data_IF_692789627803
#
_entry.id   IF_692789627803
#
_cell.length_a   1.000
_cell.length_b   1.000
_cell.length_c   1.000
_cell.angle_alpha   90.00
_cell.angle_beta   90.00
_cell.angle_gamma   90.00
#
_symmetry.space_group_name_H-M   'P 1'
#
loop_
_entity.id
_entity.type
_entity.pdbx_description
1 polymer ?
#
# COMPACT_ATOMS: atom_id res chain seq x y z
N UNK A 1 32.63 -26.72 32.66
CA UNK A 1 31.84 -26.92 31.48
C UNK A 1 30.16 -27.27 31.83
N UNK A 2 29.60 -26.53 32.12
CA UNK A 2 28.07 -26.90 32.05
C UNK A 2 27.00 -26.38 30.71
N UNK A 3 26.84 -27.77 29.68
CA UNK A 3 26.32 -27.25 28.34
C UNK A 3 24.95 -26.86 28.85
N UNK A 4 24.33 -25.84 28.46
CA UNK A 4 23.18 -25.17 28.57
C UNK A 4 21.94 -26.17 27.55
N UNK A 5 21.68 -26.94 27.39
CA UNK A 5 20.38 -27.07 26.24
C UNK A 5 19.45 -26.46 26.40
N UNK A 6 19.01 -25.64 25.47
CA UNK A 6 18.17 -24.46 25.35
C UNK A 6 17.03 -25.24 24.54
N UNK A 7 16.14 -26.02 25.08
CA UNK A 7 15.04 -26.35 24.40
C UNK A 7 13.56 -25.29 24.17
N UNK A 8 14.24 -25.15 22.78
CA UNK A 8 12.98 -24.54 22.15
C UNK A 8 11.43 -25.23 21.85
N UNK A 9 10.47 -25.17 22.93
CA UNK A 9 9.40 -25.55 22.62
C UNK A 9 8.53 -24.62 22.31
N UNK A 10 8.50 -25.31 20.70
CA UNK A 10 7.71 -24.35 19.71
C UNK A 10 6.36 -24.91 20.35
N UNK A 11 5.84 -24.16 21.15
CA UNK A 11 4.44 -24.60 21.12
C UNK A 11 3.19 -24.70 19.85
N UNK A 12 3.12 -25.16 19.53
CA UNK A 12 2.06 -25.30 18.01
C UNK A 12 0.45 -25.15 18.96
N UNK A 13 0.44 -24.21 18.89
CA UNK A 13 -0.97 -23.81 19.05
C UNK A 13 -1.88 -24.50 17.91
N UNK A 14 -1.85 -25.53 17.43
CA UNK A 14 -3.11 -25.66 16.40
C UNK A 14 -4.35 -25.28 17.39
N UNK A 15 -4.70 -23.59 16.97
CA UNK A 15 -6.10 -23.63 16.77
C UNK A 15 -6.85 -24.28 15.55
N UNK A 16 -7.57 -24.99 16.09
CA UNK A 16 -8.36 -25.76 15.12
C UNK A 16 -9.45 -24.61 15.09
N UNK A 17 -9.13 -24.14 14.05
CA UNK A 17 -10.19 -23.09 13.63
C UNK A 17 -11.80 -23.42 13.04
N UNK A 18 -12.53 -24.59 13.74
CA UNK A 18 -13.95 -24.51 13.46
C UNK A 18 -14.20 -23.43 12.93
N UNK A 19 -14.32 -23.78 10.92
CA UNK A 19 -14.92 -22.97 10.18
C UNK A 19 -16.21 -23.07 10.43
N UNK A 20 -16.90 -22.38 11.40
CA UNK A 20 -18.00 -22.00 10.92
C UNK A 20 -18.25 -21.18 9.26
N UNK A 21 -19.12 -22.09 8.40
CA UNK A 21 -19.35 -21.39 7.72
C UNK A 21 -21.19 -20.97 8.05
N UNK A 22 -20.26 -19.42 7.94
CA UNK A 22 -21.50 -18.32 8.09
C UNK A 22 -21.77 -18.12 6.99
N UNK A 23 -22.99 -18.81 6.81
CA UNK A 23 -24.02 -18.24 5.52
C UNK A 23 -23.77 -16.40 5.71
N UNK A 24 -23.12 -15.94 4.76
CA UNK A 24 -23.22 -14.26 4.70
C UNK A 24 -24.86 -14.05 4.89
N UNK A 25 -25.31 -13.78 5.40
CA UNK A 25 -26.77 -13.32 5.57
C UNK A 25 -26.87 -11.85 4.90
N UNK A 26 -27.42 -11.37 3.43
CA UNK A 26 -27.37 -10.54 2.42
C UNK A 26 -28.00 -9.20 3.20
N UNK A 27 -28.55 -9.30 4.53
CA UNK A 27 -28.49 -7.89 5.40
C UNK A 27 -27.24 -7.79 5.84
N UNK A 28 -26.28 -8.58 6.24
CA UNK A 28 -24.65 -8.28 6.81
C UNK A 28 -24.40 -7.34 6.02
N UNK A 29 -24.10 -7.96 4.84
CA UNK A 29 -23.41 -7.61 3.86
C UNK A 29 -23.41 -6.55 3.14
N UNK A 30 -25.11 -5.95 3.37
CA UNK A 30 -25.84 -4.45 2.84
C UNK A 30 -25.60 -3.84 3.97
N UNK A 31 -25.42 -4.17 5.31
CA UNK A 31 -25.20 -3.14 6.53
C UNK A 31 -24.22 -2.92 6.80
N UNK A 32 -23.18 -4.02 6.41
CA UNK A 32 -21.90 -4.08 7.26
C UNK A 32 -20.53 -3.16 6.72
N UNK A 33 -20.58 -3.59 5.50
CA UNK A 33 -19.74 -3.02 4.33
C UNK A 33 -19.40 -1.44 3.77
N UNK A 34 -18.56 -0.77 4.64
CA UNK A 34 -18.05 0.29 4.28
C UNK A 34 -16.68 0.41 4.05
N UNK A 35 -16.52 0.24 2.58
CA UNK A 35 -14.92 0.58 2.51
C UNK A 35 -14.61 2.20 2.02
N UNK A 36 -13.74 2.60 2.43
CA UNK A 36 -12.98 3.47 1.92
C UNK A 36 -13.19 3.99 0.58
N UNK A 37 -12.94 4.59 -0.30
CA UNK A 37 -12.60 4.71 -1.61
C UNK A 37 -11.66 5.92 -1.83
N UNK A 38 -10.85 5.77 -2.92
CA UNK A 38 -10.22 7.14 -2.95
C UNK A 38 -9.65 7.70 -4.66
N UNK A 39 -9.49 8.22 -5.23
CA UNK A 39 -8.60 8.78 -6.52
C UNK A 39 -7.23 8.04 -6.28
N UNK A 40 -7.15 7.39 -7.47
CA UNK A 40 -5.30 7.09 -8.06
C UNK A 40 -4.91 5.87 -6.80
N UNK A 41 -5.75 5.14 -6.59
CA UNK A 41 -5.73 4.06 -5.81
C UNK A 41 -4.39 3.19 -5.95
N UNK A 42 -3.45 3.57 -7.44
CA UNK A 42 -2.16 2.91 -7.74
C UNK A 42 -1.41 3.39 -6.63
N UNK A 43 -1.63 4.15 -5.67
CA UNK A 43 -0.16 4.58 -5.15
C UNK A 43 -0.03 3.41 -3.70
N UNK A 44 -1.02 3.27 -3.73
CA UNK A 44 -1.49 1.96 -2.47
C UNK A 44 -0.44 0.39 -2.89
N UNK A 45 -0.53 0.26 -4.25
CA UNK A 45 -0.06 -0.92 -4.27
C UNK A 45 1.47 -0.51 -4.20
N UNK A 46 1.88 -2.14 -3.45
CA UNK A 46 3.43 -2.68 -2.93
C UNK A 46 4.18 -2.86 -4.11
N UNK A 47 5.18 -1.77 -4.22
CA UNK A 47 5.57 -2.01 -5.33
C UNK A 47 6.86 -2.52 -6.04
N UNK A 48 7.37 -3.32 -4.44
CA UNK A 48 8.97 -4.10 -4.40
C UNK A 48 8.49 -5.33 -4.08
N UNK A 49 9.49 -6.04 -4.63
CA UNK A 49 9.12 -7.39 -4.24
C UNK A 49 9.81 -8.01 -2.83
N UNK A 50 10.34 -7.10 -2.32
CA UNK A 50 11.33 -7.33 -0.69
C UNK A 50 10.15 -6.92 0.17
N UNK A 51 9.52 -5.85 0.09
CA UNK A 51 8.08 -5.71 1.07
C UNK A 51 7.47 -6.46 0.42
N UNK A 52 6.53 -6.34 -1.18
CA UNK A 52 5.90 -7.38 -0.80
C UNK A 52 5.84 -9.41 -0.70
N UNK A 53 6.41 -9.56 -0.33
CA UNK A 53 7.33 -11.02 0.13
C UNK A 53 7.07 -11.08 1.73
N UNK A 54 6.90 -9.94 2.36
CA UNK A 54 6.50 -9.59 3.63
C UNK A 54 5.80 -9.62 3.89
N UNK A 55 4.18 -9.55 3.18
CA UNK A 55 2.82 -8.82 3.71
C UNK A 55 2.68 -7.17 3.53
N UNK A 56 3.35 -6.85 2.76
CA UNK A 56 3.33 -5.40 2.20
C UNK A 56 3.77 -4.98 3.17
N UNK A 57 4.98 -5.25 4.22
CA UNK A 57 5.71 -4.67 5.32
C UNK A 57 7.17 -3.92 4.82
N UNK A 58 6.70 -2.52 5.39
CA UNK A 58 8.42 -1.67 4.92
C UNK A 58 8.97 -0.18 5.60
N UNK A 59 7.64 0.31 6.52
CA UNK A 59 7.98 1.25 7.16
C UNK A 59 9.30 1.50 8.09
N UNK A 60 9.57 0.27 8.57
CA UNK A 60 10.64 0.17 9.68
C UNK A 60 11.42 -1.24 9.32
N UNK A 61 11.47 -1.96 8.11
CA UNK A 61 12.35 -2.51 7.50
C UNK A 61 13.74 -1.74 7.50
N UNK A 62 15.28 -2.88 7.51
CA UNK A 62 16.26 -1.99 6.66
C UNK A 62 16.45 -1.25 5.64
N UNK A 63 16.84 -0.37 5.94
CA UNK A 63 17.01 0.62 4.68
C UNK A 63 17.45 -0.12 2.99
N UNK A 64 16.67 0.57 2.48
CA UNK A 64 16.96 -0.35 1.12
C UNK A 64 16.74 0.54 -0.28
N UNK A 65 16.84 -0.05 -1.33
CA UNK A 65 16.97 1.22 -2.59
C UNK A 65 15.49 1.37 -2.76
N UNK A 66 14.52 0.62 -2.16
CA UNK A 66 12.90 0.51 -2.43
C UNK A 66 12.10 1.70 -1.37
N UNK A 67 13.18 2.03 -0.23
CA UNK A 67 12.55 2.68 0.94
C UNK A 67 11.53 3.90 0.65
N UNK A 68 11.88 4.72 -0.76
CA UNK A 68 10.84 5.61 -1.21
C UNK A 68 9.22 5.46 -0.68
N UNK A 69 9.04 4.33 -1.04
CA UNK A 69 7.37 3.99 -1.26
C UNK A 69 7.10 4.26 0.54
N UNK A 70 7.85 3.22 1.45
CA UNK A 70 7.73 2.55 2.47
C UNK A 70 7.94 3.66 3.79
N UNK A 71 8.84 4.14 3.40
CA UNK A 71 9.75 5.02 4.39
C UNK A 71 10.66 6.26 4.26
N UNK A 72 11.00 7.01 3.51
CA UNK A 72 12.18 8.15 2.76
C UNK A 72 12.84 8.54 3.95
N UNK A 73 12.65 8.34 5.02
CA UNK A 73 13.91 8.50 6.41
C UNK A 73 14.53 7.41 6.29
N UNK A 74 14.21 6.12 5.90
CA UNK A 74 15.42 5.33 6.20
C UNK A 74 16.54 5.70 5.44
N UNK A 75 16.03 6.71 4.31
CA UNK A 75 17.70 6.31 3.52
C UNK A 75 18.50 7.48 4.27
N UNK A 76 18.68 7.88 5.02
CA UNK A 76 19.54 8.82 6.34
C UNK A 76 20.72 7.46 6.59
N UNK A 77 20.26 5.92 6.56
CA UNK A 77 20.96 5.33 7.13
C UNK A 77 21.48 4.03 6.49
N UNK A 78 21.22 4.29 4.91
CA UNK A 78 21.39 3.74 3.75
C UNK A 78 22.80 3.98 3.96
N UNK A 79 23.90 3.21 3.78
CA UNK A 79 26.02 2.54 3.69
C UNK A 79 25.83 3.21 2.44
N UNK A 80 25.18 2.55 1.19
CA UNK A 80 26.08 2.80 -0.10
C UNK A 80 25.50 3.74 -0.58
N UNK A 81 26.72 4.71 -1.16
CA UNK A 81 26.51 6.13 -1.87
C UNK A 81 25.35 6.17 -3.25
N UNK A 82 25.17 5.13 -4.21
CA UNK A 82 24.17 5.39 -5.02
C UNK A 82 23.82 3.96 -5.35
N UNK A 83 22.05 3.77 -5.33
CA UNK A 83 21.66 2.63 -5.92
C UNK A 83 20.27 2.89 -6.65
N UNK A 84 20.16 1.80 -7.04
CA UNK A 84 18.82 2.10 -8.70
C UNK A 84 18.22 0.73 -8.27
N UNK A 85 16.97 0.83 -8.23
CA UNK A 85 16.09 -0.33 -8.35
C UNK A 85 14.90 -0.23 -9.27
N UNK A 86 14.52 -1.52 -9.99
CA UNK A 86 13.13 -1.50 -11.32
C UNK A 86 12.60 -2.35 -10.98
N UNK A 87 11.15 -2.59 -10.88
CA UNK A 87 10.15 -3.29 -10.01
C UNK A 87 9.07 -3.73 -11.51
N UNK A 88 8.50 -4.43 -11.62
CA UNK A 88 7.20 -4.83 -12.61
C UNK A 88 6.22 -5.92 -11.60
N UNK A 89 5.23 -5.44 -11.62
CA UNK A 89 3.71 -5.93 -10.89
C UNK A 89 3.24 -6.60 -11.93
N UNK A 90 2.84 -7.58 -12.57
CA UNK A 90 1.92 -7.84 -13.70
C UNK A 90 0.06 -8.24 -12.68
N UNK A 91 -0.88 -6.95 -12.83
CA UNK A 91 -1.96 -7.18 -11.97
C UNK A 91 -2.86 -7.65 -12.57
N UNK A 92 -3.96 -8.20 -11.89
CA UNK A 92 -5.03 -9.19 -12.07
C UNK A 92 -5.08 -10.09 -12.88
N UNK A 93 -3.91 -10.93 -13.05
CA UNK A 93 -3.88 -11.85 -14.00
C UNK A 93 -4.33 -13.27 -13.33
N UNK A 94 -4.60 -13.52 -12.09
CA UNK A 94 -5.61 -14.52 -11.82
C UNK A 94 -7.61 -14.32 -12.66
N UNK A 95 -7.43 -12.92 -13.05
CA UNK A 95 -9.22 -12.55 -13.25
C UNK A 95 -8.94 -12.84 -15.27
N UNK A 96 -7.47 -13.62 -15.67
CA UNK A 96 -7.32 -13.88 -17.24
C UNK A 96 -6.79 -11.97 -17.84
N UNK A 97 -6.72 -10.92 -17.19
CA UNK A 97 -6.18 -9.85 -17.79
C UNK A 97 -4.68 -9.96 -18.22
N UNK A 98 -4.34 -9.55 -18.85
CA UNK A 98 -2.80 -9.94 -18.94
C UNK A 98 -1.95 -8.70 -19.45
N UNK A 99 -2.47 -7.09 -19.81
CA UNK A 99 -2.11 -6.20 -20.00
C UNK A 99 -2.26 -4.85 -18.66
N UNK A 100 -2.80 -5.47 -17.81
CA UNK A 100 -2.61 -4.59 -16.96
C UNK A 100 -1.37 -4.67 -15.96
N UNK A 101 -1.01 -4.27 -15.92
CA UNK A 101 0.86 -3.56 -14.69
C UNK A 101 1.09 -2.65 -14.14
N UNK A 102 1.97 -2.77 -12.95
CA UNK A 102 2.76 -1.49 -12.44
C UNK A 102 4.48 -1.35 -13.04
N UNK A 103 4.70 -1.05 -13.43
CA UNK A 103 5.92 -0.56 -13.10
C UNK A 103 6.65 0.66 -12.45
N UNK A 104 7.69 0.37 -11.91
CA UNK A 104 8.26 1.00 -10.49
C UNK A 104 9.65 0.99 -10.77
N UNK A 105 10.80 2.66 -10.98
CA UNK A 105 11.97 2.95 -10.66
C UNK A 105 12.02 3.64 -9.64
N UNK A 106 12.93 3.79 -8.88
CA UNK A 106 13.50 4.12 -7.76
C UNK A 106 15.10 4.03 -7.75
N UNK A 107 15.77 5.52 -7.04
CA UNK A 107 16.93 5.54 -6.83
C UNK A 107 17.39 6.45 -5.78
N UNK A 108 18.31 6.41 -5.19
CA UNK A 108 19.08 7.22 -4.63
C UNK A 108 20.17 7.61 -4.55
N UNK A 109 21.03 8.51 -4.11
CA UNK A 109 21.92 9.20 -3.98
C UNK A 109 22.44 9.74 -2.52
N UNK A 110 23.62 9.13 -1.70
CA UNK A 110 23.83 9.42 -0.90
C UNK A 110 24.88 10.96 -0.84
N UNK A 111 24.45 12.29 -0.94
CA UNK A 111 25.41 13.29 -0.55
C UNK A 111 26.15 13.99 0.27
N UNK A 112 25.83 12.97 1.53
CA UNK A 112 27.29 13.18 3.00
C UNK A 112 26.45 12.04 3.70
N UNK A 113 27.39 11.55 4.24
CA UNK A 113 27.27 10.89 5.63
C UNK A 113 25.95 10.76 6.38
N UNK A 114 25.15 12.37 6.22
CA UNK A 114 24.15 12.57 6.71
C UNK A 114 22.88 12.94 5.85
N UNK A 115 22.95 12.89 4.85
CA UNK A 115 22.29 13.71 3.65
C UNK A 115 22.03 12.83 2.45
N UNK A 116 20.61 12.11 2.39
CA UNK A 116 20.50 11.62 1.19
C UNK A 116 19.43 12.22 0.11
N UNK A 117 19.05 11.38 -1.19
CA UNK A 117 18.42 12.26 -2.07
C UNK A 117 17.60 11.15 -2.60
N UNK A 118 16.36 10.76 -3.28
CA UNK A 118 16.19 9.76 -3.92
C UNK A 118 14.98 10.15 -4.51
N UNK A 119 14.62 9.27 -5.95
CA UNK A 119 13.42 9.66 -6.44
C UNK A 119 12.72 8.73 -7.06
N UNK A 120 11.83 8.66 -7.28
CA UNK A 120 10.53 7.53 -7.74
C UNK A 120 10.29 7.63 -9.17
N UNK A 121 9.90 6.92 -9.89
CA UNK A 121 8.25 6.95 -11.14
C UNK A 121 7.91 5.51 -10.91
N UNK A 122 6.49 5.75 -11.13
CA UNK A 122 5.64 4.51 -11.30
C UNK A 122 4.88 4.92 -11.88
N UNK A 123 4.22 3.80 -13.27
CA UNK A 123 3.73 4.16 -13.93
C UNK A 123 2.56 2.51 -13.87
N UNK A 124 1.36 3.06 -14.35
CA UNK A 124 0.42 2.33 -13.57
C UNK A 124 -0.61 2.21 -15.01
N UNK A 125 -0.63 1.06 -15.91
CA UNK A 125 -0.88 0.22 -17.03
C UNK A 125 -2.03 -0.25 -16.82
N UNK A 126 -3.45 -0.08 -17.56
CA UNK A 126 -4.97 -0.41 -16.94
C UNK A 126 -4.81 -1.39 -18.23
N UNK A 127 -4.71 -1.33 -18.89
CA UNK A 127 -5.04 -2.28 -20.25
C UNK A 127 -5.75 -1.25 -21.50
N UNK A 128 -6.18 -2.23 -22.16
CA UNK A 128 -6.97 -1.57 -23.20
C UNK A 128 -8.42 -1.15 -22.79
N UNK A 129 -9.06 -0.31 -23.50
CA UNK A 129 -10.91 0.04 -23.19
C UNK A 129 -11.08 0.36 -24.60
N UNK A 130 -11.59 -0.60 -25.09
CA UNK A 130 -12.40 -0.10 -26.92
C UNK A 130 -14.02 0.11 -26.29
N UNK A 131 -13.85 1.25 -26.84
CA UNK A 131 -15.33 1.78 -26.95
C UNK A 131 -16.57 1.57 -28.30
N UNK A 132 -17.39 1.19 -27.48
CA UNK A 132 -18.32 0.50 -28.73
C UNK A 132 -19.73 1.71 -28.61
N UNK A 133 -20.27 1.63 -30.15
CA UNK A 133 -21.53 2.28 -29.82
C UNK A 133 -22.67 1.61 -29.22
N UNK A 134 -24.31 1.90 -29.21
CA UNK A 134 -25.12 1.47 -29.16
C UNK A 134 -25.36 -0.13 -29.45
N UNK A 135 -24.71 0.02 -30.59
CA UNK A 135 -25.12 -1.47 -32.13
C UNK A 135 -23.93 -2.32 -31.44
N UNK A 136 -22.99 -1.81 -30.79
CA UNK A 136 -21.93 -2.51 -30.43
C UNK A 136 -20.33 -2.74 -31.70
N UNK A 137 -20.99 -1.90 -32.44
CA UNK A 137 -19.89 -1.09 -33.58
C UNK A 137 -18.89 -0.20 -32.81
N UNK A 138 -17.79 -0.71 -32.88
CA UNK A 138 -16.13 -0.22 -32.29
C UNK A 138 -15.90 1.14 -32.81
N UNK A 139 -16.17 2.33 -31.72
CA UNK A 139 -15.97 3.86 -32.09
C UNK A 139 -14.75 4.03 -31.96
N UNK A 140 -13.82 3.43 -30.85
CA UNK A 140 -12.55 3.82 -30.44
C UNK A 140 -11.60 2.80 -29.43
N UNK A 141 -10.78 2.67 -29.25
CA UNK A 141 -9.56 2.52 -28.41
C UNK A 141 -8.84 3.49 -27.62
N UNK A 142 -8.49 2.97 -26.11
CA UNK A 142 -7.53 3.86 -25.43
C UNK A 142 -7.00 3.01 -24.65
N UNK A 143 -5.88 3.79 -24.30
CA UNK A 143 -4.98 2.61 -23.06
C UNK A 143 -5.05 3.88 -21.46
N UNK A 144 -6.26 3.62 -20.82
CA UNK A 144 -5.76 4.34 -19.64
C UNK A 144 -4.81 4.12 -18.96
N UNK A 145 -4.28 4.85 -18.08
CA UNK A 145 -3.03 4.89 -17.50
C UNK A 145 -2.74 6.21 -16.29
N UNK A 146 -1.84 5.87 -15.07
CA UNK A 146 -1.71 6.47 -14.18
C UNK A 146 -0.25 6.98 -14.01
N UNK A 147 0.37 8.00 -13.65
CA UNK A 147 1.49 7.89 -13.29
C UNK A 147 1.96 8.72 -12.16
N UNK A 148 3.14 8.62 -11.09
CA UNK A 148 3.65 9.45 -10.61
C UNK A 148 5.13 9.34 -10.75
N UNK A 149 5.49 11.02 -10.46
CA UNK A 149 6.87 11.16 -9.82
C UNK A 149 7.01 12.14 -8.70
N UNK A 150 8.56 11.33 -8.02
CA UNK A 150 8.57 12.01 -6.69
C UNK A 150 9.93 11.94 -6.38
N UNK A 151 10.38 12.75 -5.55
CA UNK A 151 11.45 13.19 -5.23
C UNK A 151 11.59 13.15 -3.47
N UNK A 152 12.80 12.85 -3.17
CA UNK A 152 12.59 12.76 -1.49
C UNK A 152 13.96 13.19 -1.01
N UNK A 153 14.31 14.09 -0.09
CA UNK A 153 15.23 14.00 0.52
C UNK A 153 14.87 13.57 2.13
N UNK A 154 15.90 12.89 2.52
CA UNK A 154 16.23 12.36 3.66
C UNK A 154 17.54 12.46 4.63
N UNK A 155 16.89 13.26 6.18
CA UNK A 155 18.47 13.46 6.82
C UNK A 155 18.48 13.20 8.22
N UNK A 156 19.79 12.50 8.30
CA UNK A 156 20.32 11.96 9.77
C UNK A 156 20.08 12.90 10.42
N UNK A 157 19.41 13.00 11.60
CA UNK A 157 19.73 14.23 12.91
C UNK A 157 20.37 13.76 14.03
N UNK A 158 20.14 12.34 14.41
CA UNK A 158 21.48 11.78 15.65
C UNK A 158 21.90 10.33 14.59
N UNK A 159 22.30 9.82 15.79
CA UNK A 159 23.22 8.34 15.63
C UNK A 159 21.60 7.21 15.22
N UNK A 160 20.69 7.50 15.73
CA UNK A 160 19.68 6.74 16.13
C UNK A 160 18.33 7.29 15.27
N UNK A 161 18.34 8.63 14.71
CA UNK A 161 17.11 9.20 14.25
C UNK A 161 17.28 9.63 13.24
N UNK A 162 16.56 9.70 12.19
CA UNK A 162 16.04 10.27 11.09
C UNK A 162 14.84 10.86 10.65
N UNK A 163 14.85 11.85 9.70
CA UNK A 163 13.62 12.51 9.55
C UNK A 163 13.20 12.27 7.13
N UNK A 164 12.51 12.24 7.07
CA UNK A 164 12.06 12.19 5.77
C UNK A 164 11.30 13.37 4.94
N UNK A 165 11.18 14.19 4.23
CA UNK A 165 10.42 14.69 3.06
C UNK A 165 10.22 14.30 1.80
N UNK A 166 9.56 14.02 1.36
CA UNK A 166 9.15 14.11 -0.31
C UNK A 166 8.46 14.69 -0.77
N UNK A 167 8.19 15.23 -1.73
CA UNK A 167 7.19 15.82 -2.84
C UNK A 167 6.81 15.28 -4.45
N UNK A 168 5.52 14.78 -4.43
CA UNK A 168 4.85 13.89 -5.42
C UNK A 168 4.28 14.73 -6.09
N UNK A 169 4.35 14.87 -7.51
CA UNK A 169 3.50 14.68 -8.39
C UNK A 169 2.47 13.83 -9.22
N UNK A 170 1.03 13.72 -9.08
CA UNK A 170 0.13 12.86 -9.66
C UNK A 170 -0.50 12.95 -11.14
N UNK A 171 -0.48 12.05 -11.88
CA UNK A 171 -1.00 12.50 -13.35
C UNK A 171 -2.20 11.35 -13.80
N UNK A 172 -3.35 11.17 -13.66
CA UNK A 172 -4.48 10.09 -14.07
C UNK A 172 -4.98 10.14 -15.00
N UNK A 173 -5.28 9.92 -16.49
CA UNK A 173 -5.63 9.11 -17.34
C UNK A 173 -6.66 8.44 -17.54
N UNK A 174 -7.96 9.07 -17.27
CA UNK A 174 -9.04 7.21 -17.36
C UNK A 174 -9.89 7.14 -18.53
N UNK A 175 -10.01 8.06 -18.91
CA UNK A 175 -10.85 8.28 -20.26
C UNK A 175 -10.74 8.75 -21.23
N UNK A 176 -8.89 9.08 -21.70
CA UNK A 176 -8.25 9.86 -22.86
C UNK A 176 -9.24 11.09 -22.96
N UNK A 177 -9.90 11.78 -22.09
CA UNK A 177 -11.14 13.14 -22.53
C UNK A 177 -12.20 12.52 -23.22
N UNK A 178 -12.45 10.80 -24.06
CA UNK A 178 -14.09 10.79 -23.90
C UNK A 178 -15.29 11.24 -22.87
N UNK A 179 -16.27 11.45 -23.64
CA UNK A 179 -17.44 12.16 -22.40
C UNK A 179 -18.37 10.97 -22.21
N UNK A 180 -18.64 10.74 -20.95
CA UNK A 180 -19.70 9.86 -20.58
C UNK A 180 -20.84 10.63 -20.43
N UNK A 181 -21.80 10.80 -21.62
CA UNK A 181 -23.10 11.76 -21.60
C UNK A 181 -22.73 13.00 -21.70
N UNK A 182 -23.18 14.06 -21.28
CA UNK A 182 -23.20 15.91 -21.22
C UNK A 182 -22.10 16.20 -20.55
N UNK A 183 -21.41 15.18 -19.90
CA UNK A 183 -20.09 15.88 -18.74
C UNK A 183 -18.58 15.29 -19.83
N UNK A 184 -18.05 16.39 -19.86
CA UNK A 184 -16.40 16.11 -20.64
C UNK A 184 -15.60 15.37 -19.18
N UNK A 185 -14.70 15.19 -19.37
CA UNK A 185 -13.90 14.51 -18.66
C UNK A 185 -12.37 14.70 -19.08
N UNK A 186 -11.58 15.10 -18.48
CA UNK A 186 -10.28 15.24 -17.79
C UNK A 186 -9.45 14.29 -17.32
N UNK A 187 -8.35 14.66 -17.76
CA UNK A 187 -7.27 14.15 -16.65
C UNK A 187 -7.15 14.60 -15.78
N UNK A 188 -6.94 14.02 -14.55
CA UNK A 188 -6.96 14.45 -12.99
C UNK A 188 -5.41 13.84 -12.73
N UNK A 189 -5.31 15.87 -12.23
CA UNK A 189 -3.41 15.82 -11.64
C UNK A 189 -3.70 16.58 -9.73
N UNK A 190 -3.11 16.20 -9.26
CA UNK A 190 -2.56 16.19 -8.12
C UNK A 190 -1.27 16.73 -7.87
N UNK A 191 -1.01 17.47 -6.60
CA UNK A 191 0.65 17.37 -5.84
C UNK A 191 0.53 16.90 -4.36
N UNK A 192 1.39 16.31 -3.69
CA UNK A 192 1.28 15.80 -2.70
C UNK A 192 2.42 15.70 -2.33
N UNK A 193 2.32 15.52 -0.75
CA UNK A 193 3.78 15.32 0.12
C UNK A 193 3.88 14.29 1.27
N UNK A 194 4.94 14.05 1.26
CA UNK A 194 5.36 13.08 2.92
C UNK A 194 5.85 13.16 3.40
N UNK A 195 5.87 12.64 4.97
CA UNK A 195 6.67 12.88 5.99
C UNK A 195 6.60 11.84 6.86
N UNK A 196 7.83 12.22 6.90
CA UNK A 196 8.96 10.48 7.66
C UNK A 196 9.53 10.92 8.43
N UNK A 197 9.60 9.58 9.29
CA UNK A 197 10.62 9.14 10.64
C UNK A 197 10.98 8.00 10.35
N UNK A 198 12.41 8.16 11.49
CA UNK A 198 12.64 6.44 11.62
C UNK A 198 14.09 6.49 12.28
N UNK A 199 14.13 5.63 13.04
CA UNK A 199 14.72 5.63 14.68
C UNK A 199 15.49 3.88 14.41
N UNK A 200 16.37 3.65 14.95
CA UNK A 200 17.24 2.66 14.80
C UNK A 200 17.87 2.75 16.16
N UNK A 201 18.23 1.38 16.99
CA UNK A 201 19.27 1.16 17.91
C UNK A 201 19.29 -0.13 17.96
N UNK A 202 20.83 -0.86 18.42
CA UNK A 202 20.97 -2.13 18.99
C UNK A 202 20.19 -2.02 20.61
N UNK A 203 19.90 -3.36 20.72
CA UNK A 203 19.35 -3.30 21.90
C UNK A 203 20.52 -4.42 22.83
N UNK A 204 21.04 -5.14 21.59
CA UNK A 204 22.34 -5.96 22.22
C UNK A 204 23.29 -6.08 21.12
N UNK A 205 24.40 -6.90 21.36
CA UNK A 205 25.63 -7.10 20.21
C UNK A 205 25.23 -8.22 18.76
N UNK A 206 23.68 -8.48 19.09
CA UNK A 206 23.21 -9.21 17.94
C UNK A 206 21.86 -8.85 17.99
N UNK A 207 21.14 -7.73 18.38
CA UNK A 207 19.80 -7.64 17.60
C UNK A 207 19.56 -6.06 17.94
N UNK A 208 18.89 -5.59 16.67
CA UNK A 208 18.86 -4.79 16.88
C UNK A 208 17.35 -4.45 16.51
N UNK A 209 16.55 -3.17 16.84
CA UNK A 209 15.54 -2.73 16.48
C UNK A 209 15.31 -1.37 15.98
N UNK A 210 14.11 -0.91 14.74
CA UNK A 210 14.00 -0.04 13.94
C UNK A 210 12.36 -0.12 14.72
N UNK A 211 11.72 1.43 14.62
CA UNK A 211 10.45 1.96 14.28
C UNK A 211 10.61 2.78 13.52
N UNK A 212 9.16 2.92 12.57
CA UNK A 212 9.08 3.73 11.66
C UNK A 212 7.71 4.56 11.38
N UNK A 213 7.57 5.66 11.15
CA UNK A 213 6.44 6.25 10.68
C UNK A 213 6.18 7.37 9.40
N UNK A 214 5.21 6.94 8.63
CA UNK A 214 5.20 7.59 7.21
C UNK A 214 4.38 8.29 6.98
N UNK A 215 3.66 9.64 6.62
CA UNK A 215 2.51 9.96 6.36
C UNK A 215 2.06 10.27 5.14
N UNK A 216 1.85 9.34 3.78
CA UNK A 216 2.04 9.76 2.75
C UNK A 216 1.23 10.17 1.82
N UNK A 217 1.33 10.88 0.68
CA UNK A 217 0.39 11.51 0.04
C UNK A 217 -0.62 12.50 0.69
N UNK A 218 0.07 12.98 1.33
CA UNK A 218 -0.87 14.64 1.96
C UNK A 218 -0.87 15.51 0.82
N UNK A 219 -2.11 15.65 0.08
CA UNK A 219 -1.97 16.39 -1.03
C UNK A 219 -3.74 16.25 -1.42
N UNK A 220 -3.83 17.41 -2.83
CA UNK A 220 -5.15 17.90 -3.17
C UNK A 220 -5.97 16.93 -3.47
N UNK A 221 -7.49 17.15 -3.15
CA UNK A 221 -8.16 15.93 -4.12
C UNK A 221 -8.27 16.24 -5.40
N UNK A 222 -8.47 14.97 -5.90
CA UNK A 222 -8.53 14.67 -7.55
C UNK A 222 -9.98 14.47 -7.94
N UNK A 223 -10.15 15.30 -9.21
CA UNK A 223 -11.44 15.02 -10.34
C UNK A 223 -11.17 15.37 -11.67
N UNK A 224 -12.03 14.54 -11.98
CA UNK A 224 -11.77 13.61 -13.65
C UNK A 224 -13.27 14.58 -14.34
N UNK A 225 -13.47 15.47 -13.68
CA UNK A 225 -14.52 16.50 -14.55
C UNK A 225 -14.43 17.64 -14.64
N UNK A 226 -14.23 18.35 -16.07
CA UNK A 226 -13.95 20.30 -16.34
C UNK A 226 -14.78 20.87 -15.01
N UNK A 227 -16.31 20.50 -14.58
CA UNK A 227 -16.56 21.21 -13.65
C UNK A 227 -15.84 21.55 -12.53
N UNK A 228 -15.17 22.49 -11.84
CA UNK A 228 -14.57 22.06 -10.80
C UNK A 228 -15.26 22.55 -9.56
N UNK A 229 -16.12 21.51 -9.20
CA UNK A 229 -16.55 21.53 -7.81
C UNK A 229 -16.23 20.72 -6.84
N UNK A 230 -15.62 20.73 -5.87
CA UNK A 230 -14.70 20.56 -4.95
C UNK A 230 -15.50 19.31 -4.04
N UNK A 231 -17.05 19.14 -4.00
CA UNK A 231 -18.34 18.18 -4.20
C UNK A 231 -17.98 17.34 -4.67
N UNK A 232 -17.25 17.66 -6.52
CA UNK A 232 -17.41 16.42 -7.07
C UNK A 232 -15.72 15.72 -6.82
N UNK A 233 -14.60 16.29 -6.31
CA UNK A 233 -13.43 15.88 -5.61
C UNK A 233 -13.21 14.52 -4.87
N UNK A 234 -11.98 13.87 -5.18
CA UNK A 234 -12.03 12.62 -4.46
C UNK A 234 -10.72 12.99 -3.46
N UNK A 235 -10.79 12.32 -2.51
CA UNK A 235 -9.43 12.03 -1.82
C UNK A 235 -8.33 11.18 -2.49
N UNK A 236 -7.23 12.00 -2.57
CA UNK A 236 -6.19 10.55 -2.69
C UNK A 236 -5.81 9.63 -1.52
N UNK A 237 -5.40 8.87 -1.65
CA UNK A 237 -4.88 7.69 -0.71
C UNK A 237 -4.04 7.99 -0.20
N UNK A 238 -4.26 9.16 1.11
CA UNK A 238 -3.02 9.71 2.31
C UNK A 238 -3.26 8.71 3.34
N UNK A 239 -1.87 8.22 3.56
CA UNK A 239 -1.90 6.98 4.34
C UNK A 239 -1.07 7.11 5.67
N UNK A 240 -1.20 6.74 6.63
CA UNK A 240 -0.33 6.94 7.79
C UNK A 240 -0.05 5.16 8.17
N UNK A 241 1.48 5.08 8.02
CA UNK A 241 2.17 4.00 8.40
C UNK A 241 3.28 4.02 10.02
N UNK A 242 2.84 3.12 10.50
CA UNK A 242 3.15 2.87 12.01
C UNK A 242 4.25 1.54 11.82
N UNK A 243 5.19 1.58 12.37
CA UNK A 243 5.57 0.20 12.73
C UNK A 243 6.88 0.10 12.75
N UNK A 244 7.72 -1.48 13.56
CA UNK A 244 8.60 -1.61 14.18
C UNK A 244 9.04 -3.19 13.13
N UNK A 245 10.69 -3.11 13.56
CA UNK A 245 11.19 -4.18 12.65
C UNK A 245 12.29 -4.88 13.91
N UNK A 246 12.47 -5.92 14.22
CA UNK A 246 13.50 -7.00 15.18
C UNK A 246 14.51 -7.14 14.01
N UNK A 247 15.82 -6.69 14.25
CA UNK A 247 16.95 -7.67 13.42
C UNK A 247 17.57 -8.09 14.53
N UNK A 248 17.92 -9.96 14.11
CA UNK A 248 18.90 -11.26 15.26
C UNK A 248 19.71 -11.40 14.48
N UNK A 249 21.28 -11.19 14.49
CA UNK A 249 21.93 -11.66 14.13
C UNK A 249 22.49 -13.18 14.47
N UNK A 250 21.71 -14.41 14.15
CA UNK A 250 22.08 -15.83 14.90
C UNK A 250 23.64 -15.90 14.88
N UNK A 251 24.82 -14.93 14.04
CA UNK A 251 26.17 -16.13 13.80
C UNK A 251 26.03 -15.31 12.99
N UNK A 252 27.65 -15.37 12.28
CA UNK A 252 28.38 -14.62 11.17
C UNK A 252 27.77 -14.67 9.63
N UNK A 253 26.63 -15.18 9.38
CA UNK A 253 26.15 -15.67 8.40
C UNK A 253 24.49 -16.12 8.17
N UNK A 254 24.27 -15.88 9.55
CA UNK A 254 22.61 -15.91 9.84
C UNK A 254 22.20 -14.76 10.29
N UNK A 255 20.78 -13.76 9.33
CA UNK A 255 20.77 -12.61 10.01
C UNK A 255 18.80 -13.18 10.11
N UNK A 256 18.11 -13.25 11.01
CA UNK A 256 16.48 -12.94 10.96
C UNK A 256 16.10 -11.72 11.29
N UNK A 257 14.88 -11.29 10.55
CA UNK A 257 14.07 -9.62 10.84
C UNK A 257 12.70 -10.10 10.80
N UNK A 258 12.28 -10.04 11.74
CA UNK A 258 10.81 -10.15 12.19
C UNK A 258 10.06 -8.33 11.94
N UNK A 259 9.52 -8.11 11.45
CA UNK A 259 8.26 -7.27 11.20
C UNK A 259 6.84 -6.87 11.99
N UNK A 260 6.03 -5.87 12.08
CA UNK A 260 4.78 -5.41 11.87
C UNK A 260 4.55 -4.32 11.48
N UNK A 261 3.66 -3.63 10.96
CA UNK A 261 3.08 -2.63 9.44
C UNK A 261 1.77 -2.02 10.50
N UNK A 262 1.40 -1.21 10.75
CA UNK A 262 0.10 -0.74 11.29
C UNK A 262 -0.46 0.07 9.86
N UNK A 263 -1.85 -0.10 9.26
CA UNK A 263 -1.82 0.80 8.02
C UNK A 263 -2.91 1.52 8.29
N UNK A 264 -3.58 2.94 8.37
CA UNK A 264 -4.57 3.52 7.89
C UNK A 264 -4.68 4.57 7.41
N UNK A 265 -5.76 4.83 6.01
CA UNK A 265 -6.10 5.78 5.73
C UNK A 265 -6.65 7.03 6.28
N UNK A 266 -6.00 7.86 6.06
CA UNK A 266 -6.39 9.16 6.67
C UNK A 266 -7.10 9.62 5.64
N UNK A 267 -8.33 9.38 5.56
CA UNK A 267 -9.59 9.75 4.22
C UNK A 267 -10.90 9.67 5.57
N UNK A 268 -11.64 10.25 4.96
CA UNK A 268 -13.11 10.03 5.75
C UNK A 268 -13.93 9.00 5.52
N UNK A 269 -14.33 8.04 6.50
CA UNK A 269 -14.63 6.83 6.09
C UNK A 269 -16.56 7.75 5.38
N UNK A 270 -17.55 6.92 4.90
CA UNK A 270 -18.15 7.01 4.00
C UNK A 270 -19.19 7.13 4.76
N UNK A 271 -20.51 8.15 4.93
CA UNK A 271 -21.29 8.18 6.14
C UNK A 271 -22.63 7.24 5.77
N UNK A 272 -23.26 7.45 6.71
CA UNK A 272 -24.66 6.35 6.55
C UNK A 272 -25.50 7.66 5.73
N UNK A 273 -26.25 7.01 4.61
CA UNK A 273 -27.37 8.20 4.37
C UNK A 273 -28.53 7.46 4.35
N UNK A 274 -29.83 8.40 4.81
CA UNK A 274 -31.07 7.84 4.75
C UNK A 274 -31.43 7.70 3.69
N UNK A 275 -32.12 6.20 2.73
CA UNK A 275 -32.14 6.18 1.71
C UNK A 275 -33.89 5.39 1.81
N UNK A 276 -34.30 5.88 2.92
CA UNK A 276 -35.97 5.23 2.75
C UNK A 276 -36.82 6.02 2.04
N UNK A 277 -37.36 5.22 0.77
CA UNK A 277 -38.54 5.70 0.52
C UNK A 277 -39.87 5.41 0.72
N UNK A 278 -40.40 6.71 0.88
CA UNK A 278 -42.02 6.68 1.61
C UNK A 278 -43.33 6.32 0.37
N UNK A 279 -43.67 5.34 0.17
CA UNK A 279 -44.44 4.85 -0.58
C UNK A 279 -45.88 5.04 -0.05
N UNK A 280 -46.43 5.71 -1.01
CA UNK A 280 -48.11 6.27 -0.51
C UNK A 280 -49.15 4.71 -0.62
N UNK A 281 -50.27 5.02 -0.32
CA UNK A 281 -50.83 3.71 -0.58
C UNK A 281 -51.62 3.30 -1.63
N UNK A 282 -51.39 4.21 -2.79
CA UNK A 282 -51.21 4.30 -4.35
C UNK A 282 -50.25 3.87 -5.29
N UNK A 283 -48.82 3.83 -4.60
CA UNK A 283 -48.10 3.08 -4.55
C UNK A 283 -46.62 4.41 -5.68
N UNK A 284 -47.09 5.54 -5.19
CA UNK A 284 -46.22 6.54 -5.66
C UNK A 284 -45.23 7.03 -4.72
N UNK A 285 -44.12 6.96 -4.93
CA UNK A 285 -42.74 7.79 -4.54
C UNK A 285 -43.01 9.21 -3.71
N UNK A 286 -43.49 9.28 -2.36
CA UNK A 286 -43.31 10.32 -1.86
C UNK A 286 -42.09 10.70 -1.50
N UNK A 287 -41.35 11.71 -2.25
CA UNK A 287 -40.48 12.45 -1.44
C UNK A 287 -40.06 12.32 0.19
N UNK A 288 -38.96 11.55 0.45
CA UNK A 288 -39.12 11.62 1.99
C UNK A 288 -37.57 12.97 2.00
N UNK A 289 -38.36 14.03 2.34
CA UNK A 289 -37.99 15.13 3.12
C UNK A 289 -36.19 14.64 3.87
N UNK A 290 -36.08 13.64 4.44
CA UNK A 290 -35.02 13.25 5.02
C UNK A 290 -33.89 12.75 4.19
N UNK A 291 -34.53 12.37 2.86
CA UNK A 291 -33.55 11.18 1.84
C UNK A 291 -32.29 12.32 1.51
N UNK A 292 -31.37 11.02 1.29
CA UNK A 292 -29.82 11.25 1.98
C UNK A 292 -29.30 12.09 2.65
N UNK A 293 -30.13 12.37 4.22
CA UNK A 293 -29.54 13.03 5.35
C UNK A 293 -28.74 12.15 5.61
N UNK A 294 -27.34 12.17 6.39
CA UNK A 294 -26.27 11.59 7.11
C UNK A 294 -26.96 11.51 8.24
N UNK A 295 -27.47 9.84 9.02
CA UNK A 295 -28.22 9.57 9.71
C UNK A 295 -26.50 8.79 10.93
N UNK A 296 -25.75 8.56 10.19
CA UNK A 296 -24.41 8.38 10.97
C UNK A 296 -22.76 8.31 10.55
N UNK A 297 -22.35 8.65 11.06
CA UNK A 297 -21.08 9.07 10.25
C UNK A 297 -20.94 10.33 10.39
N UNK A 298 -20.03 11.12 9.23
CA UNK A 298 -19.49 12.70 9.49
C UNK A 298 -19.77 13.32 7.91
N UNK A 299 -20.02 14.21 7.67
CA UNK A 299 -19.62 14.86 5.68
C UNK A 299 -18.54 14.48 5.42
N UNK A 300 -17.69 13.78 4.51
CA UNK A 300 -17.20 13.71 3.60
C UNK A 300 -16.42 14.72 3.26
N UNK A 301 -17.51 16.01 2.89
CA UNK A 301 -16.99 17.00 2.13
C UNK A 301 -16.32 18.30 2.61
N UNK A 302 -15.08 17.63 3.01
CA UNK A 302 -14.22 18.67 3.96
C UNK A 302 -12.72 18.57 3.17
N UNK A 303 -12.20 20.02 3.51
CA UNK A 303 -10.82 20.18 3.31
C UNK A 303 -9.86 19.29 3.76
N UNK A 304 -8.76 19.32 3.14
CA UNK A 304 -8.34 17.60 3.19
C UNK A 304 -7.75 17.69 4.05
N UNK A 305 -7.04 18.37 5.29
CA UNK A 305 -6.66 18.35 6.49
C UNK A 305 -7.42 18.17 7.70
N UNK A 306 -8.85 18.85 7.58
CA UNK A 306 -9.99 18.53 8.33
C UNK A 306 -9.89 16.81 7.99
N UNK A 307 -10.49 16.36 6.55
CA UNK A 307 -10.56 14.65 6.81
C UNK A 307 -9.35 13.99 7.25
N UNK A 308 -8.32 14.41 6.83
CA UNK A 308 -7.15 13.69 7.90
C UNK A 308 -7.55 13.66 9.24
N UNK A 309 -8.09 14.31 9.59
CA UNK A 309 -8.41 14.24 11.43
C UNK A 309 -9.63 13.95 11.36
N UNK A 310 -10.46 14.10 10.52
CA UNK A 310 -11.56 13.30 11.22
C UNK A 310 -11.90 11.95 10.57
N UNK A 311 -10.96 11.25 10.25
CA UNK A 311 -10.56 9.81 9.83
C UNK A 311 -10.67 8.83 10.82
N UNK A 312 -10.09 9.65 12.29
CA UNK A 312 -9.96 9.17 13.32
C UNK A 312 -11.29 8.90 14.10
N UNK A 313 -12.19 9.59 13.89
CA UNK A 313 -13.27 9.55 14.91
C UNK A 313 -15.08 9.41 13.88
N UNK A 314 -14.47 9.77 12.22
CA UNK A 314 -15.96 9.70 11.78
C UNK A 314 -16.70 8.26 11.05
N UNK A 315 -16.17 7.32 12.41
CA UNK A 315 -16.99 6.00 11.54
C UNK A 315 -18.14 5.74 12.11
N UNK A 316 -19.20 5.45 11.10
CA UNK A 316 -20.95 5.43 11.77
C UNK A 316 -20.71 4.58 12.85
N UNK A 317 -20.54 3.29 12.86
CA UNK A 317 -20.27 2.43 13.96
C UNK A 317 -19.50 2.89 15.37
N UNK A 318 -18.85 4.11 15.08
CA UNK A 318 -17.45 4.81 16.32
C UNK A 318 -16.56 3.88 16.26
N UNK A 319 -15.89 3.94 17.39
CA UNK A 319 -14.67 3.28 17.45
C UNK A 319 -14.13 2.18 17.22
N UNK A 320 -15.39 1.19 17.53
CA UNK A 320 -15.13 -0.36 16.64
C UNK A 320 -15.25 -0.32 15.18
N UNK A 321 -15.72 0.43 14.18
CA UNK A 321 -15.70 0.80 13.08
C UNK A 321 -14.07 1.36 12.76
N UNK A 322 -13.58 2.63 13.57
CA UNK A 322 -12.21 3.05 13.34
C UNK A 322 -10.73 1.52 13.33
N UNK A 323 -11.33 1.03 14.53
CA UNK A 323 -10.30 0.03 14.68
C UNK A 323 -10.04 -1.43 13.60
N UNK A 324 -11.20 -1.13 13.01
CA UNK A 324 -11.52 -1.89 11.62
C UNK A 324 -10.96 -1.60 10.44
N UNK A 325 -10.25 -0.15 10.79
CA UNK A 325 -9.86 0.36 8.92
C UNK A 325 -8.38 0.47 9.35
N UNK A 326 -8.38 0.07 10.51
CA UNK A 326 -6.55 -0.78 10.38
C UNK A 326 -5.91 -1.52 9.61
N UNK A 327 -5.23 -1.58 8.55
CA UNK A 327 -4.70 -2.76 8.09
C UNK A 327 -3.64 -3.11 8.83
N UNK A 328 -3.13 -4.33 8.97
CA UNK A 328 -2.02 -5.25 9.78
C UNK A 328 -0.88 -5.77 9.06
N UNK A 329 0.03 -5.82 8.56
CA UNK A 329 0.66 -6.27 7.50
C UNK A 329 2.46 -7.30 9.28
N UNK A 330 2.21 -8.54 8.80
CA UNK A 330 3.57 -8.71 9.37
C UNK A 330 4.42 -9.40 8.01
N UNK A 331 6.01 -9.84 8.73
CA UNK A 331 6.81 -10.60 7.94
C UNK A 331 8.00 -10.74 8.39
N UNK A 332 8.63 -11.60 7.93
CA UNK A 332 9.67 -12.47 8.25
C UNK A 332 10.75 -12.54 7.22
N UNK A 333 12.15 -11.79 7.44
CA UNK A 333 13.33 -11.70 6.39
C UNK A 333 14.28 -12.85 7.35
N UNK A 334 14.97 -13.67 6.21
CA UNK A 334 16.28 -14.26 6.98
C UNK A 334 17.22 -14.38 5.51
N UNK A 335 18.15 -14.24 5.99
CA UNK A 335 18.98 -13.90 5.24
C UNK A 335 20.13 -14.96 5.14
N UNK A 336 20.98 -15.80 4.52
CA UNK A 336 22.13 -16.41 5.11
C UNK A 336 23.43 -15.55 3.89
N UNK A 337 24.21 -15.52 4.51
CA UNK A 337 25.76 -14.30 4.22
C UNK A 337 25.43 -13.61 3.34
N UNK A 338 24.58 -12.58 3.53
CA UNK A 338 24.06 -11.77 3.01
C UNK A 338 23.69 -11.88 1.53
N UNK A 339 23.45 -12.92 1.20
CA UNK A 339 23.96 -13.07 -0.73
C UNK A 339 22.39 -13.95 -0.99
N UNK A 340 21.65 -14.68 0.07
CA UNK A 340 20.34 -15.19 -0.16
C UNK A 340 19.20 -15.06 0.72
N UNK A 341 18.35 -14.54 0.30
CA UNK A 341 17.41 -14.46 1.16
C UNK A 341 15.73 -14.92 1.29
N UNK A 342 15.02 -15.47 2.02
CA UNK A 342 13.84 -15.92 2.32
C UNK A 342 12.76 -14.99 2.92
N UNK A 343 11.77 -14.79 2.28
CA UNK A 343 10.88 -14.04 3.10
C UNK A 343 9.41 -14.54 3.18
N UNK A 344 8.66 -14.33 4.03
CA UNK A 344 7.21 -14.78 4.03
C UNK A 344 6.53 -13.96 4.51
N UNK A 345 5.57 -13.22 4.66
CA UNK A 345 4.12 -12.30 5.77
C UNK A 345 2.89 -12.81 5.26
N UNK A 346 2.41 -12.03 5.41
CA UNK A 346 0.57 -11.99 5.97
C UNK A 346 -0.10 -10.54 6.05
N UNK A 347 -0.57 -10.33 5.20
CA UNK A 347 -1.46 -9.00 5.40
C UNK A 347 -2.85 -9.19 5.67
N UNK A 348 -3.34 -8.42 6.36
CA UNK A 348 -4.63 -8.17 7.20
C UNK A 348 -5.35 -6.73 6.85
N UNK A 349 -6.74 -7.41 6.70
CA UNK A 349 -7.52 -6.04 6.38
C UNK A 349 -9.03 -6.71 6.66
N UNK A 350 -9.92 -5.62 7.61
CA UNK A 350 -11.00 -6.13 8.36
C UNK A 350 -12.11 -6.65 7.06
N UNK A 351 -13.22 -7.89 7.05
CA UNK A 351 -14.17 -7.93 6.17
C UNK A 351 -14.92 -6.65 5.51
N UNK A 352 -15.38 -5.63 6.43
CA UNK A 352 -15.99 -4.70 6.24
C UNK A 352 -15.62 -3.27 5.45
N UNK A 353 -13.85 -3.69 5.31
CA UNK A 353 -13.23 -2.46 5.02
C UNK A 353 -12.63 -2.76 3.66
N UNK A 354 -12.78 -4.24 3.02
CA UNK A 354 -12.25 -4.49 2.10
C UNK A 354 -11.62 -5.85 1.94
N UNK A 355 -11.66 -6.71 2.90
CA UNK A 355 -11.23 -7.58 3.41
C UNK A 355 -10.30 -8.53 2.82
N UNK A 356 -9.16 -7.96 2.39
CA UNK A 356 -7.94 -8.34 1.64
C UNK A 356 -6.90 -9.26 3.11
N UNK A 357 -6.97 -10.89 2.62
CA UNK A 357 -5.89 -11.23 3.82
C UNK A 357 -5.44 -12.32 2.13
N UNK A 358 -4.28 -11.89 2.90
CA UNK A 358 -3.35 -12.98 2.06
C UNK A 358 -2.15 -13.13 2.62
N UNK A 359 -1.45 -14.39 2.44
CA UNK A 359 -0.24 -14.54 2.81
C UNK A 359 0.94 -14.28 1.35
N UNK A 360 2.18 -14.09 2.02
CA UNK A 360 3.49 -14.03 0.85
C UNK A 360 4.40 -14.52 0.82
N UNK A 361 5.26 -15.38 -0.23
CA UNK A 361 6.53 -16.15 0.44
C UNK A 361 7.06 -15.02 -0.93
N UNK A 362 8.75 -15.06 -0.45
CA UNK A 362 9.46 -14.48 -1.59
C UNK A 362 11.34 -15.27 -1.36
N UNK A 363 11.85 -14.83 -2.48
CA UNK A 363 13.14 -14.99 -2.45
C UNK A 363 14.15 -13.87 -2.91
N UNK A 364 15.33 -13.96 -2.19
CA UNK A 364 16.04 -12.57 -3.18
C UNK A 364 17.19 -13.42 -2.76
N UNK A 365 18.34 -13.30 -3.93
CA UNK A 365 19.93 -13.30 -4.37
C UNK A 365 20.69 -12.04 -5.01
N UNK A 366 21.25 -11.49 -3.66
CA UNK A 366 22.87 -10.44 -4.18
C UNK A 366 23.74 -10.92 -4.59
N UNK A 367 24.36 -10.22 -5.63
CA UNK A 367 25.70 -10.77 -5.78
C UNK A 367 26.12 -9.58 -6.51
N UNK A 368 27.50 -9.02 -5.80
CA UNK A 368 28.17 -7.62 -6.14
C UNK A 368 27.32 -6.47 -6.01
N UNK A 369 27.53 -6.16 -7.20
CA UNK A 369 26.56 -4.84 -7.51
C UNK A 369 24.71 -5.31 -7.82
N UNK A 370 24.57 -6.29 -7.98
CA UNK A 370 23.23 -6.74 -8.65
C UNK A 370 22.66 -7.91 -7.43
N UNK A 371 21.29 -7.17 -6.84
CA UNK A 371 19.86 -8.18 -6.39
C UNK A 371 18.88 -8.50 -6.95
N UNK A 372 18.45 -9.59 -7.36
CA UNK A 372 17.17 -9.84 -7.77
C UNK A 372 16.16 -9.99 -6.63
N UNK A 373 15.20 -9.74 -6.55
CA UNK A 373 13.97 -10.53 -5.76
C UNK A 373 12.98 -10.59 -6.70
N UNK A 374 11.81 -11.78 -5.90
CA UNK A 374 10.78 -12.06 -6.14
C UNK A 374 9.74 -12.70 -5.14
N UNK A 375 8.78 -12.09 -5.59
CA UNK A 375 7.86 -12.43 -4.25
C UNK A 375 6.42 -13.16 -5.27
N UNK A 376 5.70 -13.76 -4.31
CA UNK A 376 4.56 -14.67 -4.59
C UNK A 376 3.12 -14.00 -3.66
N UNK A 377 2.26 -13.87 -3.80
CA UNK A 377 1.12 -13.39 -2.84
C UNK A 377 -0.08 -14.73 -3.12
N UNK A 378 -0.20 -15.65 -2.21
CA UNK A 378 -1.47 -16.58 -1.93
C UNK A 378 -2.70 -15.86 -0.77
N UNK A 379 -3.58 -16.10 -1.62
CA UNK A 379 -4.82 -15.44 -1.14
C UNK A 379 -5.52 -16.48 -0.13
N UNK A 380 -5.46 -15.29 1.00
CA UNK A 380 -5.64 -16.63 2.63
C UNK A 380 -7.45 -16.62 2.31
N UNK A 381 -8.41 -16.54 2.09
CA UNK A 381 -9.65 -16.68 1.82
C UNK A 381 -9.91 -17.74 0.68
N UNK A 382 -10.58 -18.72 1.21
CA UNK A 382 -10.61 -20.17 1.00
C UNK A 382 -11.93 -19.84 0.07
N UNK A 383 -12.98 -19.43 0.63
CA UNK A 383 -14.78 -19.28 0.05
C UNK A 383 -14.38 -18.37 -1.59
N UNK A 384 -13.37 -17.24 -1.40
CA UNK A 384 -13.22 -16.45 -2.69
C UNK A 384 -12.34 -17.09 -3.81
N UNK A 385 -11.53 -18.58 -3.25
CA UNK A 385 -10.32 -19.26 -3.95
C UNK A 385 -11.32 -19.87 -4.70
N UNK A 386 -12.22 -20.45 -4.15
CA UNK A 386 -13.66 -21.84 -4.80
C UNK A 386 -14.30 -21.09 -6.07
N UNK A 387 -14.69 -19.61 -5.47
CA UNK A 387 -15.51 -18.92 -6.47
C UNK A 387 -14.32 -18.37 -7.68
N UNK A 388 -13.38 -18.37 -7.87
CA UNK A 388 -12.15 -17.96 -8.82
C UNK A 388 -12.01 -16.36 -8.85
N UNK A 389 -12.45 -15.88 -7.67
CA UNK A 389 -12.78 -14.19 -7.97
C UNK A 389 -11.88 -13.19 -7.22
N UNK A 390 -10.72 -13.81 -6.83
CA UNK A 390 -9.96 -12.76 -5.96
C UNK A 390 -8.99 -12.15 -6.98
N UNK A 391 -9.33 -11.09 -7.47
CA UNK A 391 -8.35 -10.26 -8.21
C UNK A 391 -6.92 -10.09 -7.86
N UNK A 392 -6.52 -9.96 -6.67
CA UNK A 392 -4.98 -10.41 -6.40
C UNK A 392 -4.72 -11.49 -5.98
N UNK A 393 -5.33 -12.69 -6.42
CA UNK A 393 -4.61 -14.02 -6.37
C UNK A 393 -3.66 -14.12 -7.70
N UNK A 394 -2.61 -14.75 -6.80
CA UNK A 394 -1.54 -15.25 -7.41
C UNK A 394 -0.53 -14.27 -8.54
N UNK A 395 -0.32 -12.85 -7.48
CA UNK A 395 0.14 -11.81 -8.24
C UNK A 395 1.74 -12.13 -7.46
N UNK A 396 2.39 -11.85 -8.89
CA UNK A 396 3.62 -12.11 -8.99
C UNK A 396 4.47 -10.89 -8.90
N UNK A 397 6.16 -10.21 -8.01
CA UNK A 397 7.03 -9.22 -8.23
C UNK A 397 7.96 -9.53 -8.63
N UNK A 398 8.37 -8.80 -9.08
CA UNK A 398 9.77 -9.20 -9.93
C UNK A 398 10.73 -7.74 -9.40
N UNK A 399 11.96 -7.88 -8.89
CA UNK A 399 12.91 -6.15 -8.36
C UNK A 399 13.62 -6.82 -8.92
N UNK A 400 14.80 -5.76 -9.68
CA UNK A 400 16.22 -6.05 -9.66
C UNK A 400 16.95 -4.47 -9.38
N UNK A 401 17.43 -4.81 -8.54
CA UNK A 401 18.27 -4.01 -7.78
C UNK A 401 19.72 -3.83 -8.32
N UNK A 402 20.39 -2.27 -8.54
CA UNK A 402 21.79 -2.53 -8.69
C UNK A 402 21.91 -1.58 -7.72
N UNK A 403 22.98 -1.65 -7.05
CA UNK A 403 24.24 -1.27 -5.87
C UNK A 403 25.08 -0.71 -6.66
N UNK A 404 25.10 0.60 -6.87
CA UNK A 404 26.58 0.99 -7.53
C UNK A 404 27.65 1.69 -6.30
N UNK A 405 27.07 1.29 -5.48
CA UNK A 405 28.42 2.04 -4.06
C UNK A 405 29.77 1.10 -4.49
N UNK A 406 29.64 -0.25 -4.57
CA UNK A 406 30.67 -1.31 -5.00
C UNK A 406 31.63 -0.92 -5.88
N UNK A 407 31.15 -0.41 -6.74
CA UNK A 407 31.99 0.06 -8.06
C UNK A 407 33.12 1.26 -7.85
N UNK A 408 32.70 1.98 -6.83
CA UNK A 408 33.53 3.37 -6.38
C UNK A 408 34.74 2.72 -5.43
N UNK A 409 34.80 1.82 -5.04
CA UNK A 409 36.12 1.54 -3.89
C UNK A 409 36.81 0.70 -4.56
N UNK A 410 36.92 -0.18 -6.13
CA UNK A 410 37.82 -0.91 -6.83
C UNK A 410 38.14 0.07 -7.66
N UNK A 411 38.50 1.25 -7.82
CA UNK A 411 39.56 2.25 -8.53
C UNK A 411 39.23 2.95 -9.66
N UNK A 412 39.36 4.01 -9.63
CA UNK A 412 39.91 5.16 -10.72
C UNK A 412 40.76 6.06 -9.63
#
# INVERSE_FOLDING_TARGET
>A
MKKISFILSFVFISNVFYGQSQSLNYDDLLGGLNTITTAVPFLQIAPDSRAGAMGDLGVATSPDVNSFHWNPAKYAFIEDKVGAAVSYVPWLRALGISDINLGYLTGYYKLNDQETVAAELRYFNLGEIIFTNSNADVIGQYNPHELAIAAAYARKLSDHFSMGLAGRYIYSNLTGGQSAGAVGTVAGQSIAADLSAYYITDLSRTTDLSVGINISNMGDKLSYTKIFDERGADFIPINLRLGYCVGIRLDDYNRISIGVDMNKLLVPTPPIYDKRVTIDSAGVDISNPDYNQIIAGMDPNVAVVSGMIQSFYDAPDGLKEELREINYSTGLEYWYNEQFALRTGYFFEHNTKGGRKFYTLGAGMKYTVFEIDFSYLINANRTEIAAGNNPLANTMRFTLVFDLGAIQEDGF
#
